data_IF_520553967520
#
_entry.id   IF_520553967520
#
_cell.length_a   1.000
_cell.length_b   1.000
_cell.length_c   1.000
_cell.angle_alpha   90.00
_cell.angle_beta   90.00
_cell.angle_gamma   90.00
#
_symmetry.space_group_name_H-M   'P 1'
#
loop_
_entity.id
_entity.type
_entity.pdbx_description
1 polymer ?
#
# COMPACT_ATOMS: atom_id res chain seq x y z
N UNK A 1 23.89 -48.08 -11.55
CA UNK A 1 23.88 -46.71 -12.43
C UNK A 1 22.64 -45.81 -12.21
N UNK A 2 22.32 -44.39 -11.43
CA UNK A 2 21.61 -43.98 -11.88
C UNK A 2 20.05 -44.24 -11.63
N UNK A 3 19.50 -44.35 -10.45
CA UNK A 3 18.20 -44.32 -10.11
C UNK A 3 17.57 -42.87 -9.20
N UNK A 4 18.43 -42.23 -8.71
CA UNK A 4 18.14 -41.27 -7.88
C UNK A 4 17.83 -39.96 -8.19
N UNK A 5 17.81 -39.53 -9.54
CA UNK A 5 18.06 -38.10 -10.56
C UNK A 5 16.40 -37.61 -10.58
N UNK A 6 15.39 -38.37 -10.59
CA UNK A 6 14.10 -37.91 -11.02
C UNK A 6 13.01 -37.43 -9.94
N UNK A 7 13.74 -37.87 -8.17
CA UNK A 7 12.50 -36.99 -7.13
C UNK A 7 13.63 -36.02 -6.75
N UNK A 8 14.64 -35.72 -7.09
CA UNK A 8 15.03 -34.24 -6.80
C UNK A 8 14.75 -33.57 -7.80
N UNK A 9 14.71 -33.50 -9.05
CA UNK A 9 14.04 -33.12 -10.24
C UNK A 9 12.50 -32.34 -9.73
N UNK A 10 11.76 -33.23 -9.07
CA UNK A 10 10.59 -32.94 -8.92
C UNK A 10 10.23 -31.83 -7.75
N UNK A 11 11.23 -32.41 -6.31
CA UNK A 11 10.98 -31.56 -5.34
C UNK A 11 11.75 -30.43 -6.01
N UNK A 12 12.29 -29.96 -6.57
CA UNK A 12 12.85 -28.23 -7.05
C UNK A 12 11.95 -27.49 -7.46
N UNK A 13 11.00 -28.42 -8.65
CA UNK A 13 10.21 -27.73 -9.74
C UNK A 13 8.96 -27.01 -8.23
N UNK A 14 8.62 -27.77 -7.33
CA UNK A 14 7.77 -27.37 -6.19
C UNK A 14 7.83 -26.49 -5.38
N UNK A 15 9.26 -25.98 -5.07
CA UNK A 15 9.60 -24.96 -4.16
C UNK A 15 9.82 -22.82 -4.94
N UNK A 16 9.41 -23.93 -6.56
CA UNK A 16 9.34 -22.55 -7.22
C UNK A 16 7.59 -21.84 -7.65
N UNK A 17 6.89 -22.83 -7.19
CA UNK A 17 5.47 -22.31 -6.99
C UNK A 17 4.95 -21.21 -6.21
N UNK A 18 5.82 -20.41 -4.94
CA UNK A 18 5.09 -20.16 -3.37
C UNK A 18 5.09 -18.69 -3.81
N UNK A 19 5.90 -17.84 -4.86
CA UNK A 19 5.41 -16.15 -4.12
C UNK A 19 4.93 -15.85 -5.50
N UNK A 20 3.27 -16.05 -5.69
CA UNK A 20 2.68 -15.40 -6.54
C UNK A 20 2.68 -13.89 -5.59
N UNK A 21 2.59 -12.76 -5.95
CA UNK A 21 2.09 -11.93 -5.21
C UNK A 21 0.17 -12.18 -5.03
N UNK A 22 -0.42 -11.67 -3.93
CA UNK A 22 -1.56 -11.80 -4.47
C UNK A 22 -2.22 -10.52 -4.86
N UNK A 23 -3.19 -11.03 -6.09
CA UNK A 23 -3.74 -9.68 -6.86
C UNK A 23 -4.79 -9.30 -5.86
N UNK A 24 -4.70 -8.15 -5.16
CA UNK A 24 -6.12 -7.75 -4.44
C UNK A 24 -6.97 -7.12 -4.87
N UNK A 25 -6.85 -7.34 -6.25
CA UNK A 25 -7.62 -6.40 -7.37
C UNK A 25 -8.78 -7.92 -7.87
N UNK A 26 -9.74 -7.39 -9.07
CA UNK A 26 -10.67 -8.59 -9.51
C UNK A 26 -9.59 -8.66 -10.59
N UNK A 27 -10.11 -9.43 -11.29
CA UNK A 27 -9.73 -10.04 -12.86
C UNK A 27 -9.68 -8.60 -13.83
N UNK A 28 -10.40 -7.68 -13.46
CA UNK A 28 -10.43 -6.81 -14.75
C UNK A 28 -9.12 -5.40 -14.16
N UNK A 29 -8.83 -5.49 -13.32
CA UNK A 29 -7.49 -4.84 -12.31
C UNK A 29 -8.23 -4.26 -11.47
N UNK A 30 -9.90 -4.21 -11.13
CA UNK A 30 -10.29 -3.15 -10.46
C UNK A 30 -10.38 -3.68 -9.26
N UNK A 31 -11.23 -2.72 -8.19
CA UNK A 31 -11.84 -2.65 -7.01
C UNK A 31 -13.09 -1.94 -6.82
N UNK A 32 -13.89 -2.44 -5.80
CA UNK A 32 -15.21 -1.50 -4.89
C UNK A 32 -14.58 -0.68 -4.26
N UNK A 33 -15.38 0.85 -4.22
CA UNK A 33 -14.74 2.14 -3.75
C UNK A 33 -15.99 2.31 -3.00
N UNK A 34 -15.67 2.19 -1.79
CA UNK A 34 -17.00 3.03 -1.41
C UNK A 34 -16.60 4.54 -0.24
N UNK A 35 -17.06 5.44 -0.47
CA UNK A 35 -17.64 6.68 -0.02
C UNK A 35 -16.92 7.74 -1.06
N UNK A 36 -16.58 8.89 -0.76
CA UNK A 36 -15.95 9.78 -1.50
C UNK A 36 -15.00 9.73 -2.33
N UNK A 37 -14.01 8.36 -2.02
CA UNK A 37 -13.40 8.07 -3.08
C UNK A 37 -13.69 7.65 -4.24
N UNK A 38 -15.10 7.34 -4.64
CA UNK A 38 -15.71 6.99 -6.02
C UNK A 38 -16.05 8.24 -6.74
N UNK A 39 -16.33 9.30 -6.22
CA UNK A 39 -16.13 10.52 -6.59
C UNK A 39 -14.27 10.82 -7.41
N UNK A 40 -14.97 11.88 -8.47
CA UNK A 40 -13.61 12.13 -9.55
C UNK A 40 -13.19 13.13 -8.97
N UNK A 41 -11.74 13.63 -9.63
CA UNK A 41 -10.72 14.69 -8.77
C UNK A 41 -11.37 15.83 -8.99
N UNK A 42 -12.05 16.12 -10.28
CA UNK A 42 -13.06 17.67 -10.14
C UNK A 42 -14.19 17.55 -9.08
N UNK A 43 -14.89 16.20 -8.33
CA UNK A 43 -15.26 16.66 -7.18
C UNK A 43 -14.46 16.85 -5.56
N UNK A 44 -13.37 16.22 -5.69
CA UNK A 44 -12.32 16.54 -4.71
C UNK A 44 -11.93 17.92 -4.90
N UNK A 45 -11.31 18.64 -5.76
CA UNK A 45 -10.97 19.99 -6.22
C UNK A 45 -12.14 21.37 -5.34
N UNK A 46 -13.50 20.89 -6.21
CA UNK A 46 -14.65 21.81 -5.49
C UNK A 46 -14.65 21.79 -3.77
N UNK A 47 -14.55 20.15 -3.53
CA UNK A 47 -14.65 19.96 -2.02
C UNK A 47 -13.49 20.55 -1.45
N UNK A 48 -12.39 20.73 -1.79
CA UNK A 48 -11.09 21.60 -1.36
C UNK A 48 -11.21 22.97 -0.99
N UNK A 49 -11.70 23.60 -2.22
CA UNK A 49 -11.89 24.92 -2.48
C UNK A 49 -13.13 25.40 -1.53
N UNK A 50 -14.41 24.86 -0.73
CA UNK A 50 -14.85 24.94 -0.40
C UNK A 50 -14.38 25.29 1.23
N UNK A 51 -13.76 24.06 0.86
CA UNK A 51 -13.25 23.62 2.95
C UNK A 51 -14.60 22.65 3.71
N UNK A 52 -14.32 23.25 4.89
CA UNK A 52 -15.23 22.74 5.59
C UNK A 52 -15.41 21.03 6.08
N UNK A 53 -16.90 20.92 5.72
CA UNK A 53 -17.54 19.67 6.04
C UNK A 53 -17.22 18.78 4.62
N UNK A 54 -17.33 19.36 3.84
CA UNK A 54 -17.07 18.34 2.30
C UNK A 54 -15.47 17.64 2.09
N UNK A 55 -14.64 18.82 2.40
CA UNK A 55 -13.53 18.16 2.68
C UNK A 55 -12.43 17.63 3.47
N UNK A 56 -13.74 17.88 5.02
CA UNK A 56 -13.22 16.95 5.93
C UNK A 56 -13.67 15.40 5.43
N UNK A 57 -14.77 14.93 4.71
CA UNK A 57 -15.21 13.83 3.93
C UNK A 57 -13.95 13.03 3.51
N UNK A 58 -13.23 13.56 2.45
CA UNK A 58 -11.95 13.28 1.64
C UNK A 58 -10.67 13.38 2.27
N UNK A 59 -10.48 14.08 3.43
CA UNK A 59 -9.36 14.17 4.70
C UNK A 59 -10.13 12.74 5.25
N UNK A 60 -10.80 12.36 6.09
CA UNK A 60 -11.67 11.18 6.47
C UNK A 60 -11.03 9.76 5.75
N UNK A 61 -11.63 9.80 4.52
CA UNK A 61 -11.13 8.80 3.39
C UNK A 61 -10.15 8.83 3.28
N UNK A 62 -9.17 9.79 3.45
CA UNK A 62 -7.54 8.95 2.73
C UNK A 62 -7.03 9.06 3.68
N UNK A 63 -7.54 9.34 5.09
CA UNK A 63 -6.31 8.68 6.63
C UNK A 63 -6.84 7.20 6.50
N UNK A 64 -8.44 6.48 5.97
CA UNK A 64 -8.86 5.45 6.46
C UNK A 64 -8.04 4.73 5.31
N UNK A 65 -8.00 5.34 4.13
CA UNK A 65 -7.13 4.29 2.80
C UNK A 65 -6.01 3.77 2.82
N UNK A 66 -5.41 5.00 3.53
CA UNK A 66 -3.31 5.09 3.98
C UNK A 66 -3.40 4.08 4.93
N UNK A 67 -4.34 4.03 6.26
CA UNK A 67 -4.24 2.92 7.01
C UNK A 67 -4.48 1.36 6.66
N UNK A 68 -5.01 1.13 5.48
CA UNK A 68 -5.63 -0.09 4.88
C UNK A 68 -3.83 -0.37 4.24
N UNK A 69 -3.31 0.52 3.48
CA UNK A 69 -2.45 0.49 2.78
C UNK A 69 -1.71 0.06 3.63
N UNK A 70 -1.23 0.88 5.29
CA UNK A 70 0.12 0.55 5.90
C UNK A 70 -0.47 -1.18 6.56
N UNK A 71 -1.63 -1.29 7.04
CA UNK A 71 -1.95 -2.84 7.55
C UNK A 71 -1.75 -3.81 6.15
N UNK A 72 -1.99 -3.23 5.12
CA UNK A 72 -2.18 -4.58 3.92
C UNK A 72 -0.81 -4.53 3.26
N UNK A 73 -0.14 -3.31 3.14
CA UNK A 73 0.90 -3.49 2.48
C UNK A 73 2.48 -4.57 2.68
N UNK A 74 3.01 -4.90 1.98
CA UNK A 74 3.94 -5.73 2.51
C UNK A 74 5.16 -4.53 3.43
N UNK A 75 5.76 -5.02 3.90
CA UNK A 75 7.02 -4.47 4.78
C UNK A 75 6.56 -3.19 5.07
N UNK A 76 5.38 -2.53 5.61
CA UNK A 76 4.82 -0.85 5.80
C UNK A 76 5.04 -0.46 6.93
N UNK A 77 5.42 0.39 7.74
CA UNK A 77 4.69 1.07 8.98
C UNK A 77 3.58 1.85 8.45
N UNK A 78 4.80 2.68 7.71
CA UNK A 78 4.05 4.45 7.37
C UNK A 78 4.53 4.53 5.62
N UNK A 79 3.48 4.24 4.76
CA UNK A 79 3.56 4.95 2.98
C UNK A 79 3.72 6.06 3.16
N UNK A 80 3.67 7.30 4.16
CA UNK A 80 3.57 8.67 3.99
C UNK A 80 5.44 9.10 3.82
N UNK A 81 6.08 7.71 4.42
CA UNK A 81 7.24 7.95 4.51
C UNK A 81 7.75 9.26 5.66
N UNK A 82 8.60 10.26 5.41
CA UNK A 82 8.63 11.27 5.61
C UNK A 82 7.59 12.76 5.46
N UNK A 83 6.63 12.37 4.42
CA UNK A 83 5.41 13.28 4.26
C UNK A 83 4.19 13.50 5.00
N UNK A 84 4.58 14.68 4.96
CA UNK A 84 2.90 15.16 5.89
C UNK A 84 1.68 14.93 5.42
N UNK A 85 0.50 15.03 6.20
CA UNK A 85 -0.89 14.79 5.33
C UNK A 85 -0.90 16.05 4.34
N UNK A 86 -0.42 16.77 5.10
CA UNK A 86 -0.86 18.67 3.98
C UNK A 86 -0.19 17.98 2.82
N UNK A 87 0.96 17.60 2.88
CA UNK A 87 1.82 17.30 1.62
C UNK A 87 1.52 16.38 0.74
N UNK A 88 0.74 15.80 0.89
CA UNK A 88 0.17 14.68 0.21
C UNK A 88 -1.29 15.15 0.07
N UNK A 89 -2.09 15.81 0.71
CA UNK A 89 -3.32 17.08 -0.08
C UNK A 89 -3.18 17.62 -0.65
N UNK A 90 -1.81 18.55 -1.09
CA UNK A 90 -1.18 19.37 -1.92
C UNK A 90 -0.80 18.33 -3.35
N UNK A 91 0.00 17.48 -3.36
CA UNK A 91 0.34 16.78 -3.90
C UNK A 91 -1.20 15.76 -5.17
N UNK A 92 -2.13 15.41 -4.05
CA UNK A 92 -3.47 15.47 -4.70
C UNK A 92 -4.17 16.62 -5.38
N UNK A 93 -4.35 17.49 -4.80
CA UNK A 93 -4.70 19.05 -5.44
C UNK A 93 -4.33 18.89 -6.86
N UNK A 94 -2.76 19.08 -6.83
CA UNK A 94 -2.25 19.17 -8.19
C UNK A 94 -2.18 17.87 -9.20
N UNK A 95 -2.15 16.40 -8.66
CA UNK A 95 -2.61 15.62 -9.35
C UNK A 95 -3.90 15.73 -10.08
N UNK A 96 -4.74 15.91 -9.07
CA UNK A 96 -6.52 16.01 -9.60
C UNK A 96 -6.63 17.54 -10.68
N UNK A 97 -5.89 18.58 -10.46
CA UNK A 97 -6.65 19.79 -11.41
C UNK A 97 -5.54 19.20 -12.80
N UNK A 98 -4.55 18.44 -12.73
CA UNK A 98 -4.29 17.69 -14.09
C UNK A 98 -5.37 16.37 -14.63
N UNK A 99 -5.91 15.90 -14.09
CA UNK A 99 -6.48 14.88 -14.29
C UNK A 99 -8.20 14.69 -13.42
N UNK A 100 -9.23 15.32 -13.94
CA UNK A 100 -10.11 15.83 -13.30
C UNK A 100 -11.45 14.93 -13.53
N UNK A 101 -11.23 14.39 -14.01
CA UNK A 101 -11.89 12.77 -14.76
C UNK A 101 -11.29 12.05 -13.76
N UNK A 102 -10.61 11.56 -13.15
CA UNK A 102 -10.06 10.35 -12.77
C UNK A 102 -10.78 10.36 -11.22
N UNK A 103 -11.53 9.04 -10.97
CA UNK A 103 -11.49 8.67 -9.43
C UNK A 103 -10.63 9.06 -8.21
N UNK A 104 -11.23 9.61 -7.42
CA UNK A 104 -10.53 10.01 -6.34
C UNK A 104 -9.30 8.89 -6.10
N UNK A 105 -10.28 7.90 -5.56
CA UNK A 105 -9.30 6.51 -5.27
C UNK A 105 -8.33 5.96 -6.24
N UNK A 106 -8.46 6.19 -7.37
CA UNK A 106 -7.16 6.14 -8.24
C UNK A 106 -6.12 6.71 -8.40
N UNK A 107 -7.01 7.86 -7.94
CA UNK A 107 -5.44 9.17 -7.62
C UNK A 107 -4.85 8.73 -6.72
N UNK A 108 -5.26 8.60 -5.58
CA UNK A 108 -4.48 7.95 -4.14
C UNK A 108 -3.61 6.90 -4.47
N UNK A 109 -4.50 6.09 -5.62
CA UNK A 109 -3.74 4.54 -5.50
C UNK A 109 -2.36 4.80 -5.81
N UNK A 110 -2.21 5.94 -7.02
CA UNK A 110 -1.16 6.27 -8.10
C UNK A 110 -0.13 6.94 -7.00
N UNK A 111 -0.77 7.73 -6.06
CA UNK A 111 0.37 8.16 -5.25
C UNK A 111 0.93 6.99 -4.50
N UNK A 112 -0.03 6.28 -3.68
CA UNK A 112 0.62 4.93 -2.94
C UNK A 112 2.00 4.42 -3.77
N UNK A 113 1.80 4.05 -5.07
CA UNK A 113 2.88 3.53 -6.13
C UNK A 113 3.95 4.48 -6.35
N UNK A 114 4.00 5.66 -6.19
CA UNK A 114 4.82 6.41 -5.75
C UNK A 114 5.78 6.69 -4.63
N UNK A 115 4.80 6.42 -3.35
CA UNK A 115 5.32 6.98 -2.28
C UNK A 115 5.70 5.12 -1.50
N UNK A 116 5.80 4.03 -2.44
CA UNK A 116 5.91 3.24 -2.00
C UNK A 116 7.64 2.46 -1.69
N UNK A 117 8.55 3.32 -2.64
CA UNK A 117 9.82 3.51 -2.31
C UNK A 117 10.25 3.96 -1.51
N UNK A 118 9.54 4.95 -0.82
CA UNK A 118 10.19 6.26 0.19
C UNK A 118 9.05 5.64 1.88
N UNK A 119 8.26 4.48 1.44
CA UNK A 119 7.97 4.68 3.31
C UNK A 119 8.99 3.93 3.82
N UNK A 120 8.39 4.44 5.25
CA UNK A 120 9.08 4.04 6.14
C UNK A 120 8.37 2.35 6.45
N UNK A 121 9.14 0.91 6.76
CA UNK A 121 9.38 -0.25 6.77
C UNK A 121 9.07 -0.52 8.04
N UNK A 122 9.28 0.42 9.14
CA UNK A 122 9.76 -0.23 10.33
C UNK A 122 9.22 1.02 11.25
N UNK A 123 8.47 0.97 12.24
CA UNK A 123 8.02 1.81 13.66
C UNK A 123 8.99 2.79 14.14
N UNK A 124 8.88 3.84 14.20
CA UNK A 124 10.20 4.79 14.99
C UNK A 124 10.83 4.04 16.40
N UNK A 125 11.69 4.07 16.50
CA UNK A 125 12.75 3.71 17.35
C UNK A 125 12.63 2.03 17.74
N UNK A 126 12.66 1.49 16.18
CA UNK A 126 12.62 -0.37 16.17
C UNK A 126 13.35 -0.47 15.31
N UNK A 127 14.55 -1.36 15.38
CA UNK A 127 15.45 -2.17 14.85
C UNK A 127 15.03 -3.53 14.19
N UNK A 128 13.68 -3.71 13.86
CA UNK A 128 12.98 -4.69 12.98
C UNK A 128 13.12 -5.96 13.09
N UNK A 129 12.73 -6.04 14.74
CA UNK A 129 13.48 -7.64 14.89
C UNK A 129 14.25 -8.59 14.76
N UNK A 130 15.49 -7.82 14.16
CA UNK A 130 16.62 -8.43 14.32
C UNK A 130 17.23 -8.98 15.51
N UNK A 131 16.67 -8.28 16.41
CA UNK A 131 17.09 -8.34 18.08
C UNK A 131 16.12 -9.90 18.33
N UNK A 132 15.24 -9.99 17.69
CA UNK A 132 14.26 -11.39 17.99
C UNK A 132 14.87 -12.41 17.34
N UNK A 133 15.88 -12.05 16.33
CA UNK A 133 16.97 -13.86 15.73
C UNK A 133 17.99 -14.04 16.44
N UNK A 134 18.60 -12.87 17.45
CA UNK A 134 19.74 -12.84 18.14
C UNK A 134 19.88 -13.33 18.89
N UNK A 135 18.17 -13.53 19.89
CA UNK A 135 18.21 -12.85 21.24
C UNK A 135 17.19 -14.42 21.18
N UNK A 136 17.30 -15.54 20.74
CA UNK A 136 16.27 -16.82 20.54
C UNK A 136 17.32 -17.77 21.51
N UNK A 137 16.89 -18.06 22.72
CA UNK A 137 17.61 -19.01 23.89
C UNK A 137 17.45 -20.29 22.80
N UNK A 138 18.93 -20.56 22.80
CA UNK A 138 19.16 -22.09 21.90
C UNK A 138 17.64 -23.00 22.46
N UNK A 139 17.42 -24.23 21.44
CA UNK A 139 16.32 -25.13 21.81
C UNK A 139 17.58 -26.13 22.86
N UNK A 140 16.82 -26.42 23.96
CA UNK A 140 17.22 -27.47 25.12
C UNK A 140 17.83 -28.54 24.28
N UNK A 141 18.79 -29.23 24.54
CA UNK A 141 19.24 -30.62 23.86
C UNK A 141 18.11 -31.75 24.21
#
# INVERSE_FOLDING_TARGET
MKRTSHAFLLATLLNLAGVLPAAARDMDEQYAVFGVGSDNCAAYLVARDRGGRAERWYHHWLAGYLSAVNNAGASTYNILGDKSMADILDWLEGYCAANPNVNFANAVADMVTLLYTDRQNMAPGKEGGWNKFTEQPSPSP
#
